data_IF_009073943156
#
_entry.id   IF_009073943156
#
_cell.length_a   1.000
_cell.length_b   1.000
_cell.length_c   1.000
_cell.angle_alpha   90.00
_cell.angle_beta   90.00
_cell.angle_gamma   90.00
#
_symmetry.space_group_name_H-M   'P 1'
#
loop_
_entity.id
_entity.type
_entity.pdbx_description
1 polymer ?
#
# COMPACT_ATOMS: atom_id res chain seq x y z
N UNK A 1 -48.50 -5.61 -35.54
CA UNK A 1 -47.97 -5.66 -34.84
C UNK A 1 -46.85 -4.65 -33.99
N UNK A 2 -47.06 -5.45 -32.35
CA UNK A 2 -47.21 -4.12 -31.34
C UNK A 2 -45.57 -4.84 -30.49
N UNK A 3 -44.98 -3.55 -31.38
CA UNK A 3 -43.36 -3.16 -30.17
C UNK A 3 -43.67 -3.14 -28.60
N UNK A 4 -43.67 -4.10 -28.17
CA UNK A 4 -43.41 -4.20 -27.17
C UNK A 4 -42.52 -2.89 -26.32
N UNK A 5 -42.76 -1.95 -26.15
CA UNK A 5 -41.50 -1.30 -24.76
C UNK A 5 -42.27 -1.51 -23.44
N UNK A 6 -41.24 -2.10 -23.02
CA UNK A 6 -41.01 -2.30 -21.52
C UNK A 6 -40.48 -0.97 -21.19
N UNK A 7 -41.19 0.15 -20.72
CA UNK A 7 -40.67 0.69 -19.73
C UNK A 7 -40.46 -0.24 -18.36
N UNK A 8 -38.85 0.07 -18.20
CA UNK A 8 -38.02 -0.21 -17.33
C UNK A 8 -38.29 0.95 -16.32
N UNK A 9 -39.14 0.89 -15.62
CA UNK A 9 -39.09 2.15 -14.12
C UNK A 9 -37.71 1.79 -13.23
N UNK A 10 -37.03 2.75 -13.58
CA UNK A 10 -35.72 3.09 -13.26
C UNK A 10 -36.45 3.32 -11.68
N UNK A 11 -36.47 2.21 -10.92
CA UNK A 11 -36.27 1.81 -9.59
C UNK A 11 -35.25 3.10 -8.76
N UNK A 12 -35.42 5.02 -8.48
CA UNK A 12 -34.26 5.36 -7.97
C UNK A 12 -34.48 4.99 -6.79
N UNK A 13 -33.68 4.11 -6.30
CA UNK A 13 -33.01 3.92 -5.37
C UNK A 13 -32.75 5.32 -4.48
N UNK A 14 -33.69 5.17 -3.47
CA UNK A 14 -33.15 6.26 -2.53
C UNK A 14 -31.80 6.39 -2.23
N UNK A 15 -31.03 7.34 -2.06
CA UNK A 15 -29.64 7.35 -1.20
C UNK A 15 -30.14 7.04 0.29
N UNK A 16 -29.47 5.51 0.56
CA UNK A 16 -28.94 4.79 1.61
C UNK A 16 -27.55 4.53 2.74
N UNK A 17 -26.63 5.24 2.05
CA UNK A 17 -25.46 5.51 2.73
C UNK A 17 -24.86 6.93 2.60
N UNK A 18 -24.08 7.10 3.90
CA UNK A 18 -23.08 8.68 4.08
C UNK A 18 -21.80 8.54 4.28
N UNK A 19 -20.92 8.92 4.39
CA UNK A 19 -19.72 9.55 4.65
C UNK A 19 -19.59 10.90 4.88
N UNK A 20 -19.19 10.66 7.05
CA UNK A 20 -19.04 12.04 7.50
C UNK A 20 -17.48 12.04 8.03
N UNK A 21 -17.15 13.00 7.81
CA UNK A 21 -15.71 13.59 7.73
C UNK A 21 -15.70 14.63 8.96
N UNK A 22 -14.70 14.07 9.93
CA UNK A 22 -14.32 14.48 11.60
C UNK A 22 -14.18 15.96 11.24
N UNK A 23 -14.40 16.66 10.11
CA UNK A 23 -14.49 18.33 9.94
C UNK A 23 -16.07 18.71 9.91
N UNK A 24 -16.91 17.58 9.88
CA UNK A 24 -18.56 17.64 9.69
C UNK A 24 -19.17 17.75 8.17
N UNK A 25 -18.10 17.46 7.20
CA UNK A 25 -18.28 17.73 6.12
C UNK A 25 -19.29 16.10 5.75
N UNK A 26 -20.04 16.12 5.39
CA UNK A 26 -21.02 14.69 5.13
C UNK A 26 -21.58 14.83 3.27
N UNK A 27 -21.52 13.69 2.87
CA UNK A 27 -21.58 13.33 1.53
C UNK A 27 -22.27 12.16 1.27
N UNK A 28 -23.62 12.11 0.76
CA UNK A 28 -24.89 11.00 0.57
C UNK A 28 -24.63 10.36 -0.80
N UNK A 29 -24.60 9.40 -0.56
CA UNK A 29 -24.78 7.67 -1.44
C UNK A 29 -25.12 6.71 -1.57
N UNK A 30 -25.13 5.89 -2.19
CA UNK A 30 -25.69 4.46 -2.57
C UNK A 30 -24.38 3.52 -2.14
N UNK A 31 -24.76 2.24 -1.38
CA UNK A 31 -23.85 1.14 -1.21
C UNK A 31 -23.88 0.51 -1.87
N UNK A 32 -22.15 -0.17 -2.11
CA UNK A 32 -21.79 -1.36 -2.67
C UNK A 32 -20.91 -2.16 -1.78
N UNK A 33 -20.67 -3.41 -1.51
CA UNK A 33 -20.29 -4.20 -0.86
C UNK A 33 -20.54 -4.42 0.64
N UNK A 34 -19.92 -4.26 1.83
CA UNK A 34 -20.95 -4.51 2.97
C UNK A 34 -21.25 -3.26 3.61
N UNK A 35 -22.04 -3.35 3.98
CA UNK A 35 -22.94 -2.45 5.59
C UNK A 35 -22.41 -2.27 6.52
N UNK A 36 -21.24 -2.85 6.97
CA UNK A 36 -20.50 -2.56 8.07
C UNK A 36 -20.27 -0.61 8.18
N UNK A 37 -20.27 -0.52 9.22
CA UNK A 37 -19.85 0.88 9.81
C UNK A 37 -18.30 0.93 9.94
N UNK A 38 -17.87 1.66 9.66
CA UNK A 38 -16.29 1.50 9.59
C UNK A 38 -16.20 2.97 10.04
N UNK A 39 -14.70 3.39 11.23
CA UNK A 39 -13.95 5.15 10.83
C UNK A 39 -12.49 4.61 10.77
N UNK A 40 -12.43 5.12 9.74
CA UNK A 40 -10.98 5.37 8.74
C UNK A 40 -10.41 6.57 8.89
N UNK A 41 -8.73 6.49 8.19
CA UNK A 41 -8.87 7.44 7.64
C UNK A 41 -8.87 7.50 5.93
N UNK A 42 -9.34 8.47 5.63
CA UNK A 42 -10.13 9.20 4.16
C UNK A 42 -8.24 9.57 2.99
N UNK A 43 -8.27 8.82 2.21
CA UNK A 43 -6.75 9.11 1.21
C UNK A 43 -7.97 8.78 0.05
N UNK A 44 -6.88 9.14 -0.95
CA UNK A 44 -7.10 9.65 -2.60
C UNK A 44 -5.95 8.66 -3.41
N UNK A 45 -6.51 7.75 -4.55
CA UNK A 45 -5.45 7.21 -5.35
C UNK A 45 -6.14 8.10 -6.59
N UNK A 46 -5.38 7.96 -7.35
CA UNK A 46 -4.99 8.72 -9.05
C UNK A 46 -4.90 7.97 -9.85
N UNK A 47 -4.55 6.35 -9.64
CA UNK A 47 -4.74 5.67 -10.48
C UNK A 47 -5.80 5.19 -11.87
N UNK A 48 -5.75 5.26 -12.78
CA UNK A 48 -6.62 5.05 -13.46
C UNK A 48 -7.34 3.19 -13.63
N UNK A 49 -6.57 2.54 -13.37
CA UNK A 49 -6.79 1.20 -13.42
C UNK A 49 -5.79 0.33 -12.15
N UNK A 50 -6.66 -0.86 -11.67
CA UNK A 50 -5.97 -1.61 -10.44
C UNK A 50 -6.39 -1.34 -9.53
N UNK A 51 -7.58 -1.64 -9.32
CA UNK A 51 -8.60 -1.33 -8.29
C UNK A 51 -8.67 -2.46 -7.60
N UNK A 52 -8.63 -3.71 -7.66
CA UNK A 52 -8.35 -5.09 -7.13
C UNK A 52 -7.25 -4.72 -6.50
N UNK A 53 -5.96 -4.41 -7.19
CA UNK A 53 -4.60 -4.44 -6.73
C UNK A 53 -4.42 -3.50 -5.30
N UNK A 54 -5.33 -2.35 -5.33
CA UNK A 54 -5.12 -1.11 -4.65
C UNK A 54 -6.58 -2.00 -3.35
N UNK A 55 -7.77 -2.57 -3.37
CA UNK A 55 -8.35 -3.30 -2.70
C UNK A 55 -7.24 -4.26 -2.33
N UNK A 56 -6.76 -5.11 -2.48
CA UNK A 56 -5.88 -5.85 -1.85
C UNK A 56 -4.42 -5.68 -1.63
N UNK A 57 -3.91 -4.28 -1.69
CA UNK A 57 -2.80 -3.96 -0.80
C UNK A 57 -2.76 -3.50 0.91
N UNK A 58 -2.37 -4.42 1.33
CA UNK A 58 -2.44 -4.34 2.79
C UNK A 58 -1.58 -2.87 3.34
N UNK A 59 -1.42 -2.44 2.76
CA UNK A 59 -0.66 -0.73 2.73
C UNK A 59 -2.12 -0.04 2.88
N UNK A 60 -3.11 -0.09 2.62
CA UNK A 60 -4.54 0.55 2.81
C UNK A 60 -4.97 0.17 3.91
N UNK A 61 -4.15 -0.68 4.76
CA UNK A 61 -5.52 -1.15 6.48
C UNK A 61 -5.65 0.30 7.53
N UNK A 62 -7.06 0.21 7.99
CA UNK A 62 -7.63 0.97 8.19
C UNK A 62 -7.26 2.44 7.41
N UNK A 63 -7.75 2.31 6.14
CA UNK A 63 -7.70 3.45 5.42
C UNK A 63 -8.98 3.42 4.38
N UNK A 64 -9.93 4.38 4.28
CA UNK A 64 -10.89 4.27 2.85
C UNK A 64 -10.18 5.18 1.79
N UNK A 65 -10.26 4.27 0.56
CA UNK A 65 -9.55 4.89 -0.56
C UNK A 65 -10.78 5.63 -1.44
N UNK A 66 -10.81 6.88 -1.94
CA UNK A 66 -11.00 7.88 -2.62
C UNK A 66 -10.88 7.41 -4.25
N UNK A 67 -11.20 6.51 -5.09
CA UNK A 67 -10.83 6.30 -6.48
C UNK A 67 -11.21 7.58 -6.68
N UNK A 68 -10.31 8.38 -7.48
CA UNK A 68 -10.57 9.51 -8.36
C UNK A 68 -10.87 8.93 -10.20
N UNK A 69 -10.03 7.66 -10.14
CA UNK A 69 -11.40 7.55 -11.62
C UNK A 69 -12.74 7.01 -11.92
N UNK A 70 -13.57 7.72 -12.29
CA UNK A 70 -14.80 7.77 -11.87
C UNK A 70 -15.41 6.68 -12.10
N UNK A 71 -15.21 5.51 -12.86
CA UNK A 71 -15.63 4.27 -13.55
C UNK A 71 -14.90 3.23 -12.72
N UNK A 72 -15.62 2.39 -11.79
CA UNK A 72 -15.27 1.55 -10.79
C UNK A 72 -15.48 0.10 -11.00
N UNK A 73 -15.59 -1.02 -10.81
CA UNK A 73 -16.09 -1.96 -10.82
C UNK A 73 -16.15 -2.75 -12.26
N UNK A 74 -15.97 -2.23 -13.55
CA UNK A 74 -16.31 -2.24 -15.07
C UNK A 74 -15.34 -3.72 -15.56
N UNK A 75 -14.03 -4.34 -14.71
CA UNK A 75 -13.52 -5.25 -15.28
C UNK A 75 -13.80 -6.46 -14.04
N UNK A 76 -14.30 -6.31 -12.99
CA UNK A 76 -14.42 -7.60 -11.91
C UNK A 76 -13.44 -7.65 -11.12
N UNK A 77 -13.09 -8.72 -10.52
CA UNK A 77 -12.29 -9.06 -9.66
C UNK A 77 -11.69 -10.64 -10.27
N UNK A 78 -10.35 -10.84 -10.36
CA UNK A 78 -9.87 -11.96 -11.04
C UNK A 78 -8.81 -12.69 -9.85
N UNK A 79 -8.78 -13.95 -10.06
CA UNK A 79 -8.35 -14.55 -8.66
C UNK A 79 -5.97 -14.15 -8.74
N UNK A 80 -6.10 -14.11 -10.43
CA UNK A 80 -4.51 -13.70 -10.04
C UNK A 80 -3.67 -12.40 -9.85
N UNK A 81 -5.14 -11.46 -10.10
CA UNK A 81 -4.26 -10.05 -9.45
C UNK A 81 -4.76 -9.86 -8.19
N UNK A 82 -4.89 -10.38 -7.34
CA UNK A 82 -4.62 -10.40 -5.59
C UNK A 82 -2.89 -9.94 -5.51
N UNK A 83 -3.34 -8.86 -4.61
CA UNK A 83 -1.80 -8.66 -4.07
C UNK A 83 -1.28 -9.28 -2.71
N UNK A 84 -2.70 -9.69 -1.85
CA UNK A 84 -2.78 -10.13 -0.53
C UNK A 84 -3.91 -11.31 -0.68
N UNK A 85 -3.84 -12.19 0.30
CA UNK A 85 -4.92 -12.58 0.59
C UNK A 85 -6.02 -12.54 1.50
N UNK A 86 -5.56 -11.25 2.41
CA UNK A 86 -5.77 -10.59 3.14
C UNK A 86 -6.51 -9.13 2.99
N UNK A 87 -7.54 -9.24 2.85
CA UNK A 87 -8.00 -7.81 2.10
C UNK A 87 -8.21 -6.91 3.60
N UNK A 88 -7.66 -5.85 3.77
CA UNK A 88 -7.26 -5.15 5.38
C UNK A 88 -8.04 -3.52 4.47
N UNK A 89 -8.59 -2.95 3.79
CA UNK A 89 -8.29 -1.80 3.42
C UNK A 89 -10.23 -1.51 3.93
N UNK A 90 -10.06 -0.34 4.32
CA UNK A 90 -10.96 0.15 5.45
C UNK A 90 -12.00 0.33 4.26
N UNK A 91 -11.77 0.65 3.10
CA UNK A 91 -13.45 0.98 2.85
C UNK A 91 -13.25 1.39 1.46
N UNK A 92 -13.76 1.53 0.26
CA UNK A 92 -13.66 2.33 -1.06
C UNK A 92 -14.75 2.87 -1.47
N UNK A 93 -14.80 4.45 -2.24
CA UNK A 93 -15.42 5.29 -2.42
C UNK A 93 -14.41 5.69 -3.56
N UNK A 94 -15.83 6.14 -4.18
CA UNK A 94 -16.37 5.78 -5.46
C UNK A 94 -17.32 7.08 -6.16
N UNK A 95 -16.82 7.32 -7.38
CA UNK A 95 -18.29 8.33 -7.90
C UNK A 95 -19.27 7.38 -9.07
N UNK A 96 -18.22 6.25 -9.86
CA UNK A 96 -19.64 5.56 -10.51
C UNK A 96 -19.43 4.13 -10.34
N UNK A 97 -20.23 3.39 -9.85
CA UNK A 97 -20.09 1.84 -9.51
C UNK A 97 -20.62 1.24 -11.25
N UNK A 98 -20.09 -0.04 -10.89
CA UNK A 98 -20.27 -0.65 -12.47
C UNK A 98 -20.56 -2.16 -11.90
N UNK A 99 -21.58 -2.86 -11.86
CA UNK A 99 -21.60 -3.89 -11.31
C UNK A 99 -21.91 -5.08 -12.22
N UNK A 100 -21.67 -5.06 -13.66
CA UNK A 100 -21.91 -5.63 -14.61
C UNK A 100 -20.48 -5.49 -15.72
N UNK A 101 -19.28 -6.80 -14.98
CA UNK A 101 -18.21 -6.95 -15.43
C UNK A 101 -18.17 -7.08 -16.92
N UNK A 102 -16.85 -6.48 -17.82
CA UNK A 102 -17.49 -6.95 -19.29
C UNK A 102 -15.57 -7.79 -19.46
N UNK A 103 -14.92 -7.89 -18.56
CA UNK A 103 -13.55 -8.77 -18.32
C UNK A 103 -14.18 -10.38 -18.33
N UNK A 104 -13.31 -11.47 -19.63
CA UNK A 104 -13.97 -12.56 -19.62
C UNK A 104 -13.90 -13.44 -18.73
N UNK A 105 -12.31 -12.70 -17.47
CA UNK A 105 -11.65 -13.30 -16.90
C UNK A 105 -12.07 -13.05 -15.52
N UNK A 106 -13.42 -12.24 -14.99
CA UNK A 106 -13.77 -12.06 -13.81
C UNK A 106 -14.41 -13.54 -13.22
N UNK A 107 -14.12 -13.81 -11.69
CA UNK A 107 -14.72 -14.62 -11.32
C UNK A 107 -15.73 -13.79 -10.40
N UNK A 108 -15.93 -12.69 -9.44
CA UNK A 108 -16.43 -12.20 -9.09
C UNK A 108 -16.98 -10.71 -9.05
N UNK A 109 -17.79 -10.13 -9.11
CA UNK A 109 -17.91 -8.78 -8.66
C UNK A 109 -17.56 -8.05 -7.97
N UNK A 110 -17.13 -6.93 -7.59
CA UNK A 110 -16.21 -6.28 -6.78
C UNK A 110 -17.32 -5.61 -5.30
N UNK A 111 -18.48 -5.54 -5.82
CA UNK A 111 -19.38 -5.52 -4.10
C UNK A 111 -19.12 -7.23 -3.93
N UNK A 112 -19.39 -7.95 -4.53
CA UNK A 112 -19.26 -9.28 -3.85
C UNK A 112 -18.44 -10.03 -3.31
N UNK A 113 -16.91 -9.73 -3.23
CA UNK A 113 -15.71 -9.66 -2.63
C UNK A 113 -16.02 -8.83 -1.29
N UNK A 114 -16.45 -7.59 -1.56
CA UNK A 114 -15.96 -6.86 -0.57
C UNK A 114 -17.19 -6.95 0.62
N UNK A 115 -18.62 -7.89 0.11
CA UNK A 115 -19.62 -8.15 0.87
C UNK A 115 -18.67 -9.00 1.94
N UNK A 116 -18.50 -10.41 1.08
CA UNK A 116 -17.74 -11.56 1.75
C UNK A 116 -16.24 -10.63 2.77
N UNK A 117 -15.27 -9.89 2.55
CA UNK A 117 -14.90 -9.53 3.41
C UNK A 117 -15.05 -8.46 4.01
N UNK A 118 -16.18 -8.13 4.59
CA UNK A 118 -16.97 -7.08 5.18
C UNK A 118 -16.44 -5.69 4.93
N UNK A 119 -16.00 -5.30 4.06
CA UNK A 119 -15.09 -3.73 3.18
C UNK A 119 -16.70 -2.84 2.84
N UNK A 120 -16.94 -1.95 3.40
CA UNK A 120 -18.04 -1.25 3.13
C UNK A 120 -17.31 -0.24 1.94
N UNK A 121 -18.86 0.02 0.78
CA UNK A 121 -17.99 1.04 -0.05
C UNK A 121 -19.27 2.02 -0.24
N UNK A 122 -19.14 3.07 -0.67
CA UNK A 122 -20.21 3.88 -0.81
C UNK A 122 -19.52 4.49 -2.50
N UNK A 123 -20.79 4.38 -2.94
CA UNK A 123 -20.82 5.71 -4.83
C UNK A 123 -21.92 6.28 -4.59
N UNK A 124 -21.55 7.16 -6.07
CA UNK A 124 -22.78 8.47 -6.68
C UNK A 124 -22.56 9.73 -5.76
N UNK A 125 -21.11 9.92 -4.85
CA UNK A 125 -21.09 10.97 -4.69
C UNK A 125 -19.66 11.88 -5.55
N UNK A 126 -19.69 13.05 -5.00
CA UNK A 126 -18.52 14.20 -5.52
C UNK A 126 -17.22 13.78 -5.40
N UNK A 127 -16.62 12.23 -5.92
CA UNK A 127 -15.31 12.33 -5.55
C UNK A 127 -14.17 13.13 -6.14
N UNK A 128 -14.47 14.54 -6.99
CA UNK A 128 -13.97 15.12 -7.50
C UNK A 128 -13.52 16.32 -6.24
N UNK A 129 -14.53 16.60 -5.66
CA UNK A 129 -14.59 17.61 -4.96
C UNK A 129 -13.80 16.81 -3.26
N UNK A 130 -14.02 16.12 -2.74
CA UNK A 130 -13.69 15.39 -1.85
C UNK A 130 -12.22 14.89 -2.20
N UNK A 131 -11.28 15.02 -3.03
CA UNK A 131 -9.94 14.57 -3.55
C UNK A 131 -9.77 15.83 -3.39
N UNK A 132 -10.33 17.39 -4.24
CA UNK A 132 -9.60 18.65 -3.29
C UNK A 132 -9.45 18.80 -2.28
N UNK A 133 -10.77 18.46 -1.09
CA UNK A 133 -10.41 18.90 0.00
C UNK A 133 -9.82 18.30 0.55
N UNK A 134 -9.14 16.68 0.84
CA UNK A 134 -8.18 15.98 0.87
C UNK A 134 -6.87 16.29 0.89
N UNK A 135 -6.66 17.14 -0.36
CA UNK A 135 -5.59 18.02 -0.81
C UNK A 135 -4.86 19.03 -0.28
N UNK A 136 -6.35 19.92 -0.15
CA UNK A 136 -5.97 21.13 0.51
C UNK A 136 -6.03 21.48 1.98
N UNK A 137 -6.60 20.58 2.59
CA UNK A 137 -6.73 20.59 3.96
C UNK A 137 -6.44 19.51 4.60
N UNK A 138 -5.59 18.29 4.05
CA UNK A 138 -4.68 16.55 4.57
C UNK A 138 -5.95 16.24 4.79
N UNK A 139 -5.49 14.38 4.68
CA UNK A 139 -6.41 13.45 5.22
C UNK A 139 -6.68 13.71 6.47
N UNK A 140 -8.04 13.37 6.88
CA UNK A 140 -9.01 13.20 7.96
C UNK A 140 -9.48 11.59 7.89
N UNK A 141 -9.87 11.53 9.50
CA UNK A 141 -10.84 10.75 9.80
C UNK A 141 -12.12 10.61 8.97
N UNK A 142 -13.30 9.87 8.68
CA UNK A 142 -14.21 9.66 8.59
C UNK A 142 -14.71 8.44 9.25
N UNK A 143 -16.05 8.36 9.31
CA UNK A 143 -17.14 7.03 8.83
C UNK A 143 -17.93 7.03 7.79
N UNK A 144 -17.96 5.76 7.50
CA UNK A 144 -19.15 5.26 6.76
C UNK A 144 -20.14 4.59 7.10
N UNK A 145 -21.50 5.20 7.25
CA UNK A 145 -22.25 4.95 7.90
C UNK A 145 -23.84 4.52 7.25
N UNK A 146 -24.77 3.97 7.50
CA UNK A 146 -26.02 4.47 7.38
C UNK A 146 -26.98 5.76 7.10
N UNK A 147 -27.30 5.77 6.28
CA UNK A 147 -27.98 7.41 6.00
C UNK A 147 -28.55 7.67 6.91
N UNK A 148 -29.08 7.29 7.74
CA UNK A 148 -29.84 7.85 8.82
C UNK A 148 -29.39 8.00 10.17
N UNK A 149 -28.16 8.02 10.32
CA UNK A 149 -26.91 8.24 11.35
C UNK A 149 -26.73 9.83 11.29
N UNK A 150 -27.41 10.59 12.05
CA UNK A 150 -27.09 12.17 12.13
C UNK A 150 -25.35 12.42 12.08
N UNK A 151 -25.50 13.63 11.22
CA UNK A 151 -24.12 14.26 12.01
C UNK A 151 -23.19 14.18 13.08
N UNK A 152 -24.08 14.68 14.30
CA UNK A 152 -23.89 14.45 15.95
C UNK A 152 -23.05 13.10 16.18
N UNK A 153 -24.03 12.09 15.70
CA UNK A 153 -23.83 10.57 16.56
C UNK A 153 -22.38 10.13 15.74
N UNK A 154 -22.26 10.93 14.31
CA UNK A 154 -21.12 10.29 12.96
C UNK A 154 -19.90 10.90 13.95
N UNK A 155 -19.72 11.82 14.16
CA UNK A 155 -18.71 12.62 14.84
C UNK A 155 -17.98 12.10 15.84
N UNK A 156 -19.73 11.73 16.83
CA UNK A 156 -19.40 10.96 18.48
C UNK A 156 -18.40 9.52 18.24
N UNK A 157 -18.77 8.86 17.03
CA UNK A 157 -18.35 7.35 16.76
C UNK A 157 -16.45 7.89 16.16
N UNK A 158 -16.44 8.99 15.60
CA UNK A 158 -15.17 9.04 14.74
C UNK A 158 -14.09 9.62 16.09
N UNK A 159 -14.42 10.22 17.17
CA UNK A 159 -14.11 10.66 18.26
C UNK A 159 -13.67 9.33 19.44
N UNK A 160 -14.86 8.86 19.16
CA UNK A 160 -14.50 7.76 20.09
C UNK A 160 -13.41 6.30 20.09
N UNK A 161 -13.57 6.64 18.36
CA UNK A 161 -12.64 5.06 17.62
C UNK A 161 -11.11 5.82 17.91
N UNK A 162 -10.59 5.09 18.84
CA UNK A 162 -8.74 5.31 18.84
C UNK A 162 -7.81 5.12 17.45
N UNK A 163 -7.16 5.82 17.46
CA UNK A 163 -6.36 5.68 16.04
C UNK A 163 -5.59 4.26 16.42
N UNK A 164 -5.64 3.06 15.29
CA UNK A 164 -5.04 1.64 15.36
C UNK A 164 -2.89 2.30 15.32
N UNK A 165 -2.23 1.48 16.02
CA UNK A 165 -1.16 1.45 16.24
C UNK A 165 -0.54 -0.20 16.14
N UNK A 166 -1.22 -0.84 15.46
CA UNK A 166 -1.17 -2.38 15.41
C UNK A 166 -1.12 -2.93 13.85
N UNK A 167 -1.08 -2.27 12.97
CA UNK A 167 -1.69 -2.30 11.74
C UNK A 167 -0.71 -3.25 10.77
N UNK A 168 0.98 -3.24 11.19
CA UNK A 168 1.35 -4.51 10.61
C UNK A 168 1.37 -5.97 11.34
N UNK A 169 1.22 -5.87 12.45
CA UNK A 169 0.77 -7.25 13.10
C UNK A 169 -0.74 -7.72 12.53
N UNK A 170 -1.84 -7.34 12.26
CA UNK A 170 -2.89 -8.01 11.92
C UNK A 170 -2.68 -8.14 10.17
N UNK A 171 -1.76 -7.51 10.27
CA UNK A 171 -1.34 -8.28 8.06
C UNK A 171 -0.41 -8.48 7.63
N UNK A 172 0.66 -8.98 8.95
CA UNK A 172 1.71 -10.05 8.84
C UNK A 172 1.27 -11.45 8.97
N UNK A 173 2.10 -11.90 8.02
CA UNK A 173 1.98 -13.47 8.36
C UNK A 173 2.38 -14.09 9.48
N UNK A 174 1.46 -15.16 10.36
CA UNK A 174 1.67 -16.02 11.08
C UNK A 174 2.51 -17.04 11.51
N UNK A 175 2.78 -17.57 10.35
CA UNK A 175 4.02 -18.65 9.55
C UNK A 175 4.62 -18.67 9.22
N UNK A 176 6.09 -18.99 8.64
CA UNK A 176 6.60 -18.63 7.99
C UNK A 176 6.27 -19.09 6.38
N UNK A 177 6.29 -19.10 5.46
CA UNK A 177 6.01 -20.04 4.54
C UNK A 177 7.15 -19.64 2.89
N UNK A 178 7.32 -20.35 2.28
CA UNK A 178 8.32 -20.36 0.97
C UNK A 178 7.36 -20.12 -0.42
N UNK A 179 7.95 -18.87 -1.41
CA UNK A 179 8.13 -19.26 -1.91
C UNK A 179 9.39 -19.41 -3.11
N UNK A 180 9.32 -20.50 -3.97
CA UNK A 180 10.62 -20.95 -4.55
C UNK A 180 10.09 -20.85 -6.25
N UNK A 181 11.48 -20.51 -6.95
CA UNK A 181 12.00 -20.42 -8.34
C UNK A 181 12.80 -21.81 -8.41
N UNK A 182 12.19 -22.46 -9.91
CA UNK A 182 13.21 -23.52 -9.98
C UNK A 182 14.29 -23.61 -10.64
N UNK A 183 14.84 -21.70 -10.84
CA UNK A 183 16.34 -21.86 -11.09
C UNK A 183 16.76 -20.90 -9.98
N UNK A 184 16.81 -21.53 -8.72
CA UNK A 184 17.49 -20.49 -7.72
C UNK A 184 18.65 -19.91 -7.45
N UNK A 185 19.01 -18.71 -7.37
CA UNK A 185 20.46 -18.33 -7.59
C UNK A 185 20.72 -18.14 -6.14
N UNK A 186 19.85 -17.81 -5.18
CA UNK A 186 19.86 -17.01 -3.65
C UNK A 186 18.76 -17.22 -3.18
N UNK A 187 19.12 -16.84 -1.45
CA UNK A 187 17.97 -17.68 -0.36
C UNK A 187 17.72 -16.30 -0.49
N UNK A 188 16.38 -15.78 0.01
CA UNK A 188 15.91 -14.47 0.51
C UNK A 188 15.10 -14.53 1.98
N UNK A 189 15.60 -13.99 2.90
CA UNK A 189 14.37 -13.87 3.73
C UNK A 189 13.85 -12.52 3.91
N UNK A 190 12.54 -12.29 3.54
CA UNK A 190 11.26 -11.36 3.30
C UNK A 190 11.00 -11.55 4.23
N UNK A 191 11.27 -10.34 5.21
CA UNK A 191 9.99 -9.83 6.68
C UNK A 191 8.74 -8.98 6.44
N UNK A 192 7.72 -9.94 6.81
CA UNK A 192 6.72 -9.51 6.15
C UNK A 192 5.54 -8.59 7.21
N UNK A 193 5.92 -7.08 6.54
CA UNK A 193 5.13 -6.03 7.68
C UNK A 193 3.80 -5.62 6.50
N UNK A 194 3.21 -6.81 5.40
CA UNK A 194 2.25 -6.22 4.64
C UNK A 194 2.95 -6.20 3.32
N UNK A 195 3.24 -7.53 2.88
CA UNK A 195 4.30 -7.73 1.37
C UNK A 195 2.91 -7.79 0.48
N UNK A 196 2.70 -7.36 -0.62
CA UNK A 196 2.28 -7.61 -1.71
C UNK A 196 2.81 -8.43 -2.19
N UNK A 197 2.32 -9.70 -2.66
CA UNK A 197 2.90 -10.87 -3.60
C UNK A 197 3.85 -10.47 -4.99
N UNK A 198 3.27 -9.50 -5.23
CA UNK A 198 4.08 -8.48 -6.56
C UNK A 198 5.36 -8.33 -6.43
N UNK A 199 5.71 -8.06 -5.04
CA UNK A 199 7.36 -7.75 -4.68
C UNK A 199 7.96 -9.72 -4.95
N UNK A 200 6.86 -10.61 -3.88
CA UNK A 200 7.19 -12.15 -4.03
C UNK A 200 7.64 -12.36 -5.60
N UNK A 201 6.55 -12.39 -6.31
CA UNK A 201 6.94 -13.13 -7.64
C UNK A 201 8.41 -11.96 -8.48
N UNK A 202 8.51 -10.85 -7.95
CA UNK A 202 9.94 -10.21 -8.83
C UNK A 202 10.69 -10.67 -7.84
N UNK A 203 11.27 -11.00 -6.83
CA UNK A 203 12.13 -11.54 -6.20
C UNK A 203 11.98 -13.15 -7.14
N UNK A 204 11.64 -14.43 -6.75
CA UNK A 204 11.22 -14.79 -7.82
C UNK A 204 11.76 -15.13 -9.45
N UNK A 205 11.19 -13.92 -10.12
CA UNK A 205 12.01 -13.67 -11.62
C UNK A 205 13.34 -13.05 -11.39
N UNK A 206 13.54 -12.96 -10.62
CA UNK A 206 15.27 -12.53 -10.45
C UNK A 206 15.85 -13.67 -9.68
N UNK A 207 15.30 -14.75 -9.51
CA UNK A 207 16.39 -16.37 -9.27
C UNK A 207 16.23 -16.38 -7.91
N UNK A 208 15.55 -15.90 -6.70
CA UNK A 208 15.66 -15.54 -5.49
C UNK A 208 14.42 -16.69 -5.04
N UNK A 209 14.76 -17.81 -3.99
CA UNK A 209 13.89 -18.39 -3.04
C UNK A 209 13.64 -17.29 -2.23
N UNK A 210 12.45 -17.56 -1.58
CA UNK A 210 11.70 -16.52 -0.72
C UNK A 210 11.40 -17.33 0.17
N UNK A 211 12.24 -16.86 1.79
CA UNK A 211 11.06 -17.73 2.75
C UNK A 211 10.82 -15.94 3.29
N UNK A 212 9.24 -16.24 3.74
CA UNK A 212 8.37 -14.99 3.78
C UNK A 212 7.75 -15.31 5.65
N UNK A 213 8.63 -14.46 6.65
CA UNK A 213 8.50 -14.52 7.80
C UNK A 213 7.64 -13.34 8.39
N UNK A 214 7.53 -13.41 9.43
CA UNK A 214 6.57 -12.63 10.49
C UNK A 214 7.16 -11.81 10.72
N UNK A 215 6.84 -10.68 11.15
CA UNK A 215 7.37 -8.93 11.21
C UNK A 215 8.27 -9.14 12.56
N UNK A 216 8.00 -9.86 13.73
CA UNK A 216 8.53 -10.28 14.74
C UNK A 216 9.77 -11.47 15.20
N UNK A 217 10.01 -11.79 13.69
CA UNK A 217 11.26 -12.58 13.96
C UNK A 217 12.50 -12.29 14.37
N UNK A 218 12.73 -12.95 15.15
CA UNK A 218 14.35 -12.97 15.48
C UNK A 218 15.72 -12.83 14.88
N UNK A 219 16.65 -12.17 15.41
CA UNK A 219 17.73 -12.52 14.39
C UNK A 219 18.39 -13.88 14.72
N UNK A 220 18.68 -14.62 15.61
CA UNK A 220 18.56 -16.20 16.04
C UNK A 220 17.69 -16.88 14.74
N UNK A 221 16.63 -16.72 14.28
CA UNK A 221 15.77 -17.42 13.32
C UNK A 221 16.26 -16.78 11.81
N UNK A 222 16.82 -15.91 11.32
CA UNK A 222 17.22 -15.47 10.57
C UNK A 222 18.57 -16.15 10.24
N UNK A 223 19.10 -15.81 10.91
CA UNK A 223 20.73 -16.70 10.75
C UNK A 223 20.83 -18.09 11.32
N UNK A 224 19.89 -19.06 11.40
CA UNK A 224 19.81 -20.00 11.35
C UNK A 224 19.14 -20.65 9.57
N UNK A 225 18.51 -19.49 9.12
CA UNK A 225 18.02 -20.08 7.84
C UNK A 225 19.03 -19.73 6.82
N UNK A 226 20.64 -18.88 7.13
CA UNK A 226 21.23 -18.61 6.41
C UNK A 226 21.09 -17.81 4.96
N UNK A 227 20.33 -16.79 5.30
CA UNK A 227 20.29 -16.00 3.86
C UNK A 227 21.29 -15.39 3.37
N UNK A 228 21.40 -14.95 1.58
CA UNK A 228 22.23 -14.34 1.12
C UNK A 228 21.67 -12.89 1.22
N UNK A 229 20.46 -12.19 1.31
CA UNK A 229 19.76 -11.22 1.56
C UNK A 229 18.74 -11.30 2.02
N UNK A 230 18.41 -10.08 3.19
CA UNK A 230 16.88 -9.66 3.63
C UNK A 230 16.76 -8.20 2.80
N UNK A 231 15.41 -9.09 2.71
CA UNK A 231 14.09 -7.83 2.31
C UNK A 231 12.88 -7.63 3.48
N UNK A 232 13.12 -6.05 3.07
CA UNK A 232 11.65 -5.46 3.98
C UNK A 232 10.37 -5.04 3.11
N UNK A 233 9.41 -5.43 3.44
CA UNK A 233 8.60 -5.54 2.82
C UNK A 233 7.76 -4.05 3.16
N UNK A 234 6.86 -3.61 1.98
CA UNK A 234 5.88 -2.62 2.14
C UNK A 234 5.00 -2.75 3.15
N UNK A 235 3.88 -2.17 3.73
CA UNK A 235 3.08 -1.87 5.06
C UNK A 235 2.09 -0.77 5.03
N UNK A 236 1.27 -0.97 6.23
CA UNK A 236 0.33 -0.16 6.62
C UNK A 236 0.85 0.71 7.49
N UNK A 237 0.20 1.65 8.07
CA UNK A 237 0.53 2.87 9.84
C UNK A 237 1.53 3.60 9.89
N UNK A 238 2.10 3.96 10.57
CA UNK A 238 3.05 4.56 11.55
C UNK A 238 5.00 4.03 11.56
N UNK A 239 5.91 4.05 10.67
CA UNK A 239 6.83 3.41 10.71
C UNK A 239 7.29 3.55 12.22
N UNK A 240 6.96 4.16 12.82
CA UNK A 240 7.19 4.58 14.35
C UNK A 240 7.13 3.40 15.23
N UNK A 241 5.85 2.71 15.02
CA UNK A 241 5.07 1.82 15.53
C UNK A 241 5.96 0.16 15.46
N UNK A 242 6.52 -0.02 14.48
CA UNK A 242 7.09 -0.84 13.71
C UNK A 242 8.57 -1.41 14.96
N UNK A 243 8.36 -1.04 15.85
CA UNK A 243 9.74 -0.92 16.56
C UNK A 243 10.51 -2.30 16.80
N UNK A 244 10.02 -3.52 16.42
CA UNK A 244 10.75 -4.82 16.66
C UNK A 244 11.78 -4.73 15.19
N UNK A 245 11.06 -4.24 14.26
CA UNK A 245 11.62 -4.61 13.08
C UNK A 245 12.72 -3.71 12.50
N UNK A 246 12.30 -2.25 13.32
CA UNK A 246 13.70 -1.73 13.33
C UNK A 246 14.93 -1.70 14.09
N UNK A 247 14.55 -2.69 15.61
CA UNK A 247 15.52 -2.59 16.09
C UNK A 247 16.45 -4.06 15.46
N UNK A 248 15.56 -5.01 15.37
CA UNK A 248 15.93 -5.95 14.33
C UNK A 248 16.97 -5.62 13.42
N UNK A 249 16.69 -4.45 12.28
CA UNK A 249 17.48 -3.98 11.07
C UNK A 249 18.53 -3.61 11.70
N UNK A 250 18.92 -2.74 13.12
CA UNK A 250 20.18 -2.28 13.96
C UNK A 250 20.63 -3.26 14.23
N UNK A 251 20.65 -4.84 14.45
CA UNK A 251 21.23 -6.13 14.17
C UNK A 251 21.81 -6.56 12.90
N UNK A 252 20.94 -6.72 11.84
CA UNK A 252 21.39 -7.83 10.53
C UNK A 252 22.20 -6.23 9.94
N UNK A 253 22.42 -5.07 9.70
CA UNK A 253 22.90 -3.75 8.97
C UNK A 253 24.57 -4.25 9.14
N UNK A 254 25.21 -4.52 7.82
CA UNK A 254 26.65 -4.74 7.85
C UNK A 254 26.83 -6.03 7.75
N UNK A 255 25.51 -7.23 8.30
CA UNK A 255 26.03 -8.43 8.04
C UNK A 255 25.45 -8.89 6.64
N UNK A 256 24.29 -8.73 6.37
CA UNK A 256 23.23 -9.05 5.15
C UNK A 256 23.37 -7.96 4.18
N UNK A 257 23.46 -7.99 2.43
CA UNK A 257 22.95 -7.13 1.71
C UNK A 257 21.16 -6.89 2.29
N UNK A 258 20.78 -5.88 2.33
CA UNK A 258 19.25 -5.61 2.78
C UNK A 258 18.85 -4.47 1.92
N UNK A 259 17.34 -4.72 0.92
CA UNK A 259 16.57 -3.75 0.44
C UNK A 259 15.39 -4.16 1.21
N UNK A 260 14.89 -2.55 1.03
CA UNK A 260 13.53 -1.86 1.48
C UNK A 260 12.37 -1.31 0.88
N UNK A 261 11.36 -2.10 0.55
CA UNK A 261 10.10 -0.78 -0.33
C UNK A 261 9.36 -0.29 0.89
N UNK A 262 8.89 0.76 0.51
CA UNK A 262 8.01 1.91 1.15
C UNK A 262 7.95 1.80 3.08
N UNK A 263 7.32 1.19 3.57
CA UNK A 263 7.79 0.92 5.05
C UNK A 263 8.86 0.55 4.94
N UNK A 264 9.22 -0.81 4.15
CA UNK A 264 10.82 -1.02 5.14
C UNK A 264 11.51 -0.39 4.67
N UNK A 265 11.73 1.00 3.88
CA UNK A 265 13.04 2.13 3.15
C UNK A 265 12.49 3.02 4.44
N UNK A 266 11.56 3.36 5.19
CA UNK A 266 11.15 3.71 6.27
C UNK A 266 11.80 3.30 7.58
N UNK A 267 11.14 2.18 8.28
CA UNK A 267 12.19 1.77 9.18
C UNK A 267 13.44 1.14 8.77
N UNK A 268 14.11 1.39 7.53
CA UNK A 268 15.49 1.67 7.63
C UNK A 268 15.94 2.69 7.86
N UNK A 269 15.54 3.63 7.37
CA UNK A 269 15.70 5.27 7.84
C UNK A 269 16.01 5.50 9.54
N UNK A 270 14.75 5.14 10.16
CA UNK A 270 14.60 5.02 11.38
C UNK A 270 15.77 4.50 12.13
N UNK A 271 15.86 3.07 11.42
CA UNK A 271 17.27 2.09 12.12
C UNK A 271 18.83 2.88 12.14
N UNK A 272 18.89 3.76 11.46
CA UNK A 272 19.91 4.15 11.25
C UNK A 272 20.02 6.14 11.92
N UNK A 273 19.12 6.15 12.15
CA UNK A 273 18.59 7.36 13.38
C UNK A 273 18.16 8.22 12.33
N UNK A 274 17.50 8.12 11.31
CA UNK A 274 16.76 9.09 10.57
C UNK A 274 15.49 9.51 11.45
N UNK A 275 14.77 10.21 10.64
CA UNK A 275 13.30 10.79 11.51
C UNK A 275 12.34 10.15 10.40
N UNK A 276 11.08 10.36 10.02
CA UNK A 276 9.94 10.10 9.52
C UNK A 276 8.65 11.28 9.89
N UNK A 277 7.89 11.57 9.14
CA UNK A 277 7.03 13.02 9.30
C UNK A 277 6.01 12.08 8.34
N UNK A 278 4.32 12.75 8.79
CA UNK A 278 3.34 12.59 8.44
C UNK A 278 3.35 13.53 7.41
N UNK A 279 2.52 13.18 5.97
CA UNK A 279 2.56 14.10 4.69
C UNK A 279 1.08 15.01 5.00
N UNK A 280 1.00 15.43 4.30
CA UNK A 280 -0.31 15.88 4.57
C UNK A 280 -1.38 15.07 3.81
N UNK A 281 -1.01 14.79 2.82
CA UNK A 281 -2.24 13.47 1.99
C UNK A 281 -1.48 12.58 1.29
N UNK A 282 -0.61 12.52 1.53
CA UNK A 282 0.22 11.53 1.12
C UNK A 282 0.79 11.02 -0.36
N UNK A 283 1.00 10.05 -0.76
CA UNK A 283 1.72 10.00 -2.50
C UNK A 283 1.08 8.62 -2.35
N UNK A 284 0.03 8.82 -3.69
CA UNK A 284 -0.94 7.30 -4.08
C UNK A 284 -0.99 7.62 -5.29
N UNK A 285 -1.08 6.80 -5.99
CA UNK A 285 -0.94 6.75 -7.52
C UNK A 285 0.52 6.16 -8.49
N UNK A 286 -0.09 6.15 -9.89
CA UNK A 286 1.18 5.06 -10.40
C UNK A 286 1.97 6.50 -11.69
N UNK A 287 1.66 8.04 -11.44
CA UNK A 287 2.18 8.94 -11.96
C UNK A 287 3.15 9.80 -11.29
N UNK A 288 3.73 8.85 -10.21
CA UNK A 288 4.63 10.21 -9.87
C UNK A 288 6.13 10.18 -9.99
N UNK A 289 6.61 11.16 -10.65
CA UNK A 289 8.17 11.59 -11.24
C UNK A 289 9.21 11.61 -10.22
N UNK A 290 10.38 11.16 -9.86
CA UNK A 290 10.89 10.44 -9.41
C UNK A 290 12.52 10.38 -9.69
N UNK A 291 13.51 11.79 -9.42
CA UNK A 291 14.94 11.20 -9.97
C UNK A 291 15.57 10.41 -9.56
N UNK A 292 16.26 9.51 -9.60
CA UNK A 292 18.03 8.66 -9.03
C UNK A 292 18.60 9.60 -9.65
N UNK A 293 19.70 9.71 -8.48
CA UNK A 293 20.53 11.13 -8.38
C UNK A 293 21.54 10.43 -8.85
N UNK A 294 22.25 9.24 -8.93
CA UNK A 294 23.21 8.51 -9.38
C UNK A 294 23.61 8.89 -10.92
N UNK A 295 22.00 8.75 -11.67
CA UNK A 295 22.57 8.45 -13.03
C UNK A 295 21.73 9.91 -13.43
N UNK A 296 20.87 10.62 -13.05
CA UNK A 296 20.24 11.70 -13.50
C UNK A 296 18.77 11.37 -14.16
N UNK A 297 18.55 9.73 -14.29
CA UNK A 297 17.49 9.13 -14.81
C UNK A 297 15.99 9.65 -13.98
N UNK A 298 15.12 10.07 -14.59
CA UNK A 298 14.07 10.25 -14.48
C UNK A 298 12.72 9.04 -14.38
N UNK A 299 12.31 8.52 -13.66
CA UNK A 299 11.69 6.93 -13.65
C UNK A 299 9.98 7.68 -13.31
N UNK A 300 9.26 7.14 -13.62
CA UNK A 300 7.79 7.50 -13.43
C UNK A 300 7.28 5.89 -12.29
N UNK A 301 6.77 6.08 -10.88
CA UNK A 301 6.80 5.64 -9.98
C UNK A 301 5.28 5.51 -9.48
N UNK A 302 4.61 4.06 -8.65
CA UNK A 302 4.00 3.95 -8.26
C UNK A 302 3.96 4.42 -6.69
N UNK A 303 2.98 4.80 -6.04
CA UNK A 303 3.23 5.57 -4.88
C UNK A 303 1.81 5.04 -4.13
N UNK A 304 2.54 4.58 -2.28
CA UNK A 304 1.36 5.00 -1.39
C UNK A 304 1.81 4.49 -0.44
N UNK A 305 1.86 5.73 0.01
CA UNK A 305 2.59 6.05 1.54
C UNK A 305 2.23 7.36 2.03
N UNK A 306 2.07 7.48 3.15
CA UNK A 306 1.67 8.42 4.31
C UNK A 306 2.65 8.89 4.70
N UNK A 307 3.85 8.80 5.05
CA UNK A 307 4.62 9.21 5.71
C UNK A 307 5.77 9.13 4.70
N UNK A 308 7.02 10.02 4.65
CA UNK A 308 8.36 10.04 4.63
C UNK A 308 9.81 10.48 5.07
N UNK A 309 10.56 10.22 5.15
CA UNK A 309 11.84 10.88 5.75
C UNK A 309 12.46 12.05 5.69
N UNK A 310 12.37 12.57 6.91
CA UNK A 310 13.14 13.89 7.09
C UNK A 310 14.49 14.20 6.50
N UNK A 311 14.68 14.54 5.40
CA UNK A 311 16.18 14.83 4.57
C UNK A 311 16.72 15.42 5.71
N UNK A 312 16.72 16.31 6.49
CA UNK A 312 17.71 17.06 7.13
C UNK A 312 17.84 15.97 8.20
N UNK A 313 17.42 14.99 8.75
CA UNK A 313 17.45 14.48 9.93
C UNK A 313 19.03 13.29 9.22
N UNK A 314 18.69 12.83 7.90
CA UNK A 314 19.58 11.93 7.16
C UNK A 314 21.60 12.48 7.71
N UNK A 315 21.56 13.55 8.08
CA UNK A 315 22.95 14.45 8.13
C UNK A 315 23.83 13.43 9.59
N UNK A 316 25.01 12.88 9.35
CA UNK A 316 25.43 12.03 10.51
C UNK A 316 24.85 10.54 10.30
N UNK A 317 23.62 10.17 9.67
CA UNK A 317 23.15 8.95 9.67
C UNK A 317 24.07 7.67 9.12
N UNK A 318 25.19 8.06 8.27
CA UNK A 318 25.45 7.19 6.84
C UNK A 318 24.87 7.17 5.73
N UNK A 319 23.63 7.44 5.85
CA UNK A 319 22.55 6.96 4.49
C UNK A 319 23.09 8.31 3.63
N UNK A 320 23.09 7.51 2.15
CA UNK A 320 23.08 8.94 1.31
C UNK A 320 21.49 8.82 0.20
N UNK A 321 20.94 9.86 0.01
CA UNK A 321 20.15 9.85 -0.56
C UNK A 321 20.20 9.29 -2.01
N UNK A 322 19.38 8.64 -2.66
CA UNK A 322 19.67 8.57 -4.04
C UNK A 322 18.43 8.35 -4.91
N UNK A 323 17.17 8.65 -4.38
CA UNK A 323 16.46 9.09 -5.01
C UNK A 323 15.68 9.85 -4.93
N UNK A 324 14.92 11.00 -5.60
CA UNK A 324 13.93 12.54 -4.76
C UNK A 324 12.92 12.53 -5.82
N UNK A 325 11.97 12.81 -5.15
CA UNK A 325 10.45 13.17 -5.48
C UNK A 325 10.69 14.53 -6.62
N UNK A 326 10.37 14.76 -7.73
CA UNK A 326 10.61 16.10 -8.23
C UNK A 326 9.05 17.07 -8.32
N UNK A 327 7.82 16.16 -7.20
CA UNK A 327 6.68 17.32 -7.33
C UNK A 327 7.03 18.31 -5.85
N UNK A 328 7.50 17.62 -4.77
CA UNK A 328 7.59 18.05 -3.54
C UNK A 328 9.42 17.94 -2.74
N UNK A 329 10.17 17.32 -3.35
CA UNK A 329 11.53 17.10 -3.16
C UNK A 329 11.55 16.40 -1.92
N UNK A 330 9.94 15.67 -1.19
CA UNK A 330 10.42 14.28 -0.79
C UNK A 330 11.67 13.09 -1.00
N UNK A 331 11.99 12.89 0.10
CA UNK A 331 13.57 11.63 -0.42
C UNK A 331 12.89 10.49 -0.70
N UNK A 332 13.10 9.55 -1.63
CA UNK A 332 12.25 8.62 -2.42
C UNK A 332 13.34 7.31 -2.51
N UNK A 333 14.64 7.37 -2.01
CA UNK A 333 15.57 6.37 -1.58
C UNK A 333 16.94 7.12 -1.19
N UNK A 334 17.17 5.68 -0.51
CA UNK A 334 18.56 5.61 0.83
C UNK A 334 19.27 4.63 0.28
N UNK A 335 20.50 4.70 0.30
CA UNK A 335 21.44 3.67 0.67
C UNK A 335 22.55 3.66 1.77
N UNK A 336 22.76 2.76 2.24
CA UNK A 336 24.10 2.79 2.73
C UNK A 336 25.52 1.90 2.24
N UNK A 337 26.63 2.14 1.59
CA UNK A 337 27.48 1.52 0.91
C UNK A 337 28.04 0.29 1.21
N UNK A 338 28.12 0.74 2.73
CA UNK A 338 29.86 0.05 3.77
C UNK A 338 28.74 -1.27 4.29
N UNK A 339 27.15 -1.27 4.57
CA UNK A 339 26.48 -1.88 4.95
C UNK A 339 25.68 -2.91 3.91
N UNK A 340 26.02 -2.15 2.81
CA UNK A 340 25.30 -2.88 1.33
C UNK A 340 23.97 -2.71 1.45
N UNK A 341 23.11 -1.93 2.13
CA UNK A 341 21.90 -1.45 2.41
C UNK A 341 21.85 -0.36 1.66
N UNK A 342 20.09 -0.64 1.06
CA UNK A 342 19.37 0.23 0.11
C UNK A 342 18.14 0.04 0.30
N UNK A 343 17.36 1.12 0.12
CA UNK A 343 16.06 0.88 0.15
C UNK A 343 15.07 2.31 -1.13
N UNK A 344 13.87 2.12 -1.28
CA UNK A 344 13.00 3.25 -1.94
C UNK A 344 11.77 3.08 -1.53
N UNK A 345 11.31 4.70 -1.47
CA UNK A 345 10.06 4.62 -1.45
C UNK A 345 8.42 4.47 -2.18
N UNK A 346 8.78 4.56 -3.17
CA UNK A 346 7.92 4.00 -4.11
C UNK A 346 7.91 2.46 -4.13
N UNK A 347 7.25 1.96 -5.16
CA UNK A 347 7.11 0.64 -5.37
C UNK A 347 7.50 0.29 -6.88
N UNK A 348 8.39 -0.29 -6.80
CA UNK A 348 9.45 -0.93 -8.04
C UNK A 348 8.79 -2.15 -8.38
N UNK A 349 7.92 -2.75 -7.71
CA UNK A 349 6.78 -4.11 -8.18
C UNK A 349 6.07 -3.91 -9.18
N UNK A 350 5.54 -2.36 -9.04
CA UNK A 350 4.18 -1.76 -9.53
C UNK A 350 2.93 -2.69 -9.02
N UNK A 351 1.79 -3.08 -9.75
CA UNK A 351 0.60 -3.73 -9.37
C UNK A 351 -0.20 -2.85 -8.19
N UNK A 352 -0.96 -1.39 -9.11
CA UNK A 352 -1.21 -0.93 -10.38
C UNK A 352 0.13 -0.23 -10.36
N UNK A 353 0.71 0.01 -11.47
CA UNK A 353 1.69 1.26 -12.21
C UNK A 353 2.65 0.89 -13.26
N UNK A 354 3.55 1.86 -13.12
CA UNK A 354 4.73 1.87 -14.16
C UNK A 354 6.20 0.85 -14.06
N UNK A 355 6.58 0.38 -14.47
CA UNK A 355 7.87 -0.65 -14.32
C UNK A 355 9.29 -0.24 -14.57
N UNK A 356 9.50 0.93 -14.88
CA UNK A 356 10.37 1.84 -15.04
C UNK A 356 11.84 1.83 -14.20
N UNK A 357 11.13 1.43 -12.74
CA UNK A 357 11.86 0.47 -11.75
C UNK A 357 12.65 -0.79 -11.27
N UNK A 358 11.96 -1.68 -12.02
CA UNK A 358 12.19 -3.42 -11.76
C UNK A 358 13.73 -3.19 -11.71
N UNK A 359 14.71 -2.49 -12.13
CA UNK A 359 16.44 -2.97 -12.04
C UNK A 359 16.63 -3.15 -10.88
N UNK A 360 15.64 -2.27 -9.24
CA UNK A 360 16.24 -1.97 -8.38
C UNK A 360 16.17 -3.65 -7.74
N UNK A 361 15.22 -4.50 -8.11
CA UNK A 361 15.47 -6.00 -7.81
C UNK A 361 16.89 -6.53 -8.72
N UNK A 362 17.43 -6.19 -9.32
CA UNK A 362 18.74 -6.43 -10.32
C UNK A 362 19.61 -5.90 -9.36
N UNK A 363 19.58 -5.02 -9.13
CA UNK A 363 20.86 -4.32 -7.97
C UNK A 363 20.57 -5.29 -6.89
N UNK A 364 19.70 -5.00 -6.21
CA UNK A 364 19.80 -6.49 -4.69
C UNK A 364 20.36 -7.46 -5.56
N UNK A 365 20.10 -8.34 -6.44
CA UNK A 365 21.35 -9.36 -7.26
C UNK A 365 22.64 -9.13 -6.72
N UNK A 366 22.78 -8.27 -7.32
CA UNK A 366 24.43 -7.62 -7.47
C UNK A 366 25.16 -7.69 -6.26
N UNK A 367 24.61 -6.86 -5.32
CA UNK A 367 25.00 -7.07 -3.73
C UNK A 367 24.95 -7.93 -3.16
N UNK A 368 24.07 -9.21 -3.44
CA UNK A 368 24.18 -10.77 -3.14
C UNK A 368 25.45 -11.30 -3.44
N UNK A 369 25.52 -10.89 -4.98
CA UNK A 369 26.87 -11.76 -5.46
C UNK A 369 28.43 -11.37 -4.91
N UNK A 370 28.69 -9.58 -4.78
CA UNK A 370 29.37 -9.56 -4.29
C UNK A 370 29.76 -9.63 -2.53
N UNK A 371 28.97 -10.29 -1.65
CA UNK A 371 29.19 -10.81 -0.96
C UNK A 371 29.60 -12.27 -1.27
N UNK A 372 28.94 -13.12 -2.18
CA UNK A 372 29.34 -14.39 -2.67
C UNK A 372 30.90 -14.23 -3.17
N UNK A 373 31.22 -13.71 -3.54
CA UNK A 373 32.59 -13.44 -4.35
C UNK A 373 34.19 -13.03 -3.76
N UNK A 374 33.49 -12.62 -2.37
CA UNK A 374 34.21 -12.17 -1.26
C UNK A 374 34.80 -12.98 -0.13
N UNK A 375 33.67 -14.11 0.14
CA UNK A 375 33.36 -14.98 1.04
C UNK A 375 34.49 -16.29 0.72
#
# INVERSE_FOLDING_TARGET
MNLYRKEETEIMNSPDRKLILEDGSEYIGYHFGSQDERVCEIVFNTSMVGYQEILSDPSYTDQMVVMTYPLIGNYGITDEDFESKLLSIGGMIVRDYNDMPSNFRYTQTLSEVMEENHIPGIYGIDTRELTRSIRDLGSRRGIMTDISTTLEEGLAKIKATPVPHDAVSRVSCHKKWYARTANHRFNVVAIDCGMKMNIVRSLNKYGCNVTIVPYDVTLDEIEWMRPDGIFLSNGPGDPEDVTKVIALIKQLRGRYPIFGICLGHQMISLAYGAKTYKLKFGHRGGNHPVKNLKTGHIEITSQNHSYAVDLDSLEGTGLSVTHMNLLDHTVEGVCCKEDRVFSVQYHPESAPGPQDSSYLFQQFIENMKEVATNA
#
